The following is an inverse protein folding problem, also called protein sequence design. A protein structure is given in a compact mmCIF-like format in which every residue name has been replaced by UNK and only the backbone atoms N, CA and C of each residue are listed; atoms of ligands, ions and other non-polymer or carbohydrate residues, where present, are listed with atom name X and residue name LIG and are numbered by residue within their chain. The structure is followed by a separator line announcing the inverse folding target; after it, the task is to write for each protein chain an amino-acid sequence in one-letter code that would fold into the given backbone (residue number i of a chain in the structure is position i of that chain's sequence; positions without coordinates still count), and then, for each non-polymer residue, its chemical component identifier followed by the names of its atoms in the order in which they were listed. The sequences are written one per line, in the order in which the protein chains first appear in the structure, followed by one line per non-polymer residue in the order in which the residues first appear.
data_IF_797558371928
#
_entry.id   IF_797558371928
#
_cell.length_a   1.000
_cell.length_b   1.000
_cell.length_c   1.000
_cell.angle_alpha   90.00
_cell.angle_beta   90.00
_cell.angle_gamma   90.00
#
_symmetry.space_group_name_H-M   'P 1'
#
loop_
_entity.id
_entity.type
_entity.pdbx_description
1 polymer ?
#
# COMPACT_ATOMS: atom_id res chain seq x y z
N UNK A 1 7.96 10.53 -34.18
CA UNK A 1 8.52 9.68 -33.59
C UNK A 1 8.61 8.32 -34.69
N UNK A 2 9.09 8.10 -35.85
CA UNK A 2 8.64 6.83 -36.89
C UNK A 2 9.39 5.79 -36.19
N UNK A 3 9.24 5.25 -34.63
CA UNK A 3 9.90 4.10 -34.24
C UNK A 3 8.89 3.60 -32.86
N UNK A 4 7.02 3.81 -32.91
CA UNK A 4 6.28 3.70 -32.31
C UNK A 4 6.13 2.13 -32.77
N UNK A 5 6.20 1.65 -31.80
CA UNK A 5 5.80 -0.42 -32.38
C UNK A 5 4.34 -0.22 -32.35
N UNK A 6 3.56 1.07 -31.16
CA UNK A 6 1.77 1.07 -31.72
C UNK A 6 1.66 0.97 -33.38
N UNK A 7 2.42 2.43 -33.96
CA UNK A 7 2.15 1.97 -35.54
C UNK A 7 2.65 1.06 -36.29
N UNK A 8 3.37 0.33 -35.81
CA UNK A 8 3.89 -0.81 -36.28
C UNK A 8 3.25 -2.16 -36.08
N UNK A 9 2.44 -2.32 -34.89
CA UNK A 9 1.73 -3.37 -34.36
C UNK A 9 0.21 -3.35 -34.23
N UNK A 10 -0.37 -2.11 -34.29
CA UNK A 10 -1.55 -1.71 -34.51
C UNK A 10 -2.23 -2.02 -33.14
N UNK A 11 -0.81 -2.60 -31.90
CA UNK A 11 -1.64 -2.87 -30.20
C UNK A 11 -1.16 -1.57 -29.84
N UNK A 12 -2.27 -1.11 -29.03
CA UNK A 12 -2.86 0.39 -28.00
C UNK A 12 -2.82 -0.45 -26.56
N UNK A 13 -3.20 -1.43 -26.75
CA UNK A 13 -3.40 -2.43 -25.27
C UNK A 13 -2.15 -2.83 -24.88
N UNK A 14 -0.97 -2.34 -23.72
CA UNK A 14 -0.01 -3.04 -22.98
C UNK A 14 -0.10 -3.60 -21.95
N UNK A 15 -0.02 -4.99 -22.06
CA UNK A 15 0.42 -5.70 -20.63
C UNK A 15 2.34 -6.35 -20.57
N UNK A 16 2.38 -5.85 -19.36
CA UNK A 16 3.72 -5.92 -18.80
C UNK A 16 3.61 -6.75 -18.02
N UNK A 17 5.24 -7.61 -17.56
CA UNK A 17 5.69 -8.28 -16.58
C UNK A 17 7.23 -8.40 -17.11
N UNK A 18 8.09 -8.77 -16.24
CA UNK A 18 9.59 -8.90 -15.75
C UNK A 18 9.80 -7.71 -14.89
N UNK A 19 11.04 -8.29 -13.93
CA UNK A 19 11.05 -7.52 -13.08
C UNK A 19 11.56 -5.78 -13.51
N UNK A 20 12.10 -5.40 -14.34
CA UNK A 20 12.07 -4.17 -15.10
C UNK A 20 10.95 -2.95 -14.42
N UNK A 21 9.44 -3.76 -15.14
CA UNK A 21 8.55 -3.05 -14.85
C UNK A 21 8.16 -2.86 -13.77
N UNK A 22 9.16 -3.15 -12.48
CA UNK A 22 8.59 -2.55 -11.20
C UNK A 22 9.01 -1.31 -11.03
N UNK A 23 10.16 -0.92 -12.03
CA UNK A 23 9.89 0.63 -12.57
C UNK A 23 8.97 1.12 -12.59
N UNK A 24 7.66 2.00 -11.78
CA UNK A 24 6.81 2.47 -11.93
C UNK A 24 6.87 3.50 -12.74
N UNK A 25 7.83 4.37 -12.47
CA UNK A 25 8.11 5.64 -13.69
C UNK A 25 8.18 5.26 -15.29
N UNK A 26 8.68 4.33 -15.46
CA UNK A 26 9.24 3.36 -16.61
C UNK A 26 7.84 3.22 -17.15
N UNK A 27 6.97 2.74 -16.20
CA UNK A 27 5.44 2.47 -16.59
C UNK A 27 4.82 3.44 -17.03
N UNK A 28 4.87 4.53 -15.92
CA UNK A 28 4.11 5.57 -16.46
C UNK A 28 4.60 6.57 -18.08
N UNK A 29 6.23 6.62 -18.07
CA UNK A 29 6.41 6.50 -18.97
C UNK A 29 5.91 5.80 -20.48
N UNK A 30 5.81 4.75 -20.32
CA UNK A 30 5.26 3.74 -21.53
C UNK A 30 3.49 4.24 -21.92
N UNK A 31 2.96 4.38 -20.96
CA UNK A 31 1.74 4.64 -21.09
C UNK A 31 1.26 6.06 -21.66
N UNK A 32 3.06 7.20 -21.82
CA UNK A 32 2.67 8.92 -22.10
C UNK A 32 3.14 8.25 -23.71
N UNK A 33 3.42 7.63 -24.25
CA UNK A 33 3.74 7.20 -25.49
C UNK A 33 2.34 7.39 -26.64
N UNK A 34 2.58 8.08 -27.46
CA UNK A 34 1.68 8.80 -28.06
C UNK A 34 0.80 7.17 -29.31
N UNK A 35 -0.25 6.87 -28.66
CA UNK A 35 -1.29 6.18 -29.36
C UNK A 35 -1.37 4.62 -28.26
N UNK A 36 -0.42 4.59 -26.98
CA UNK A 36 -0.74 3.90 -25.96
C UNK A 36 -2.24 4.63 -25.45
N UNK A 37 -2.96 3.40 -25.03
CA UNK A 37 -4.32 3.00 -24.86
C UNK A 37 -4.70 3.15 -23.18
N UNK A 38 -3.30 1.93 -23.26
CA UNK A 38 -3.58 1.17 -21.52
C UNK A 38 -2.71 0.59 -21.16
N UNK A 39 -1.93 0.55 -20.01
CA UNK A 39 -1.23 -0.45 -19.59
C UNK A 39 -1.43 -1.21 -18.40
N UNK A 40 -1.33 -2.26 -18.35
CA UNK A 40 -1.37 -3.48 -17.06
C UNK A 40 -0.17 -3.89 -16.96
N UNK A 41 0.04 -3.76 -16.28
CA UNK A 41 1.66 -4.03 -15.19
C UNK A 41 0.87 -5.63 -14.19
N UNK A 42 1.42 -6.25 -14.81
CA UNK A 42 1.12 -7.82 -13.59
C UNK A 42 1.73 -7.60 -12.15
N UNK A 43 0.79 -7.79 -11.36
CA UNK A 43 0.92 -7.46 -10.01
C UNK A 43 2.17 -7.96 -9.47
N UNK A 44 2.78 -9.24 -9.57
CA UNK A 44 4.16 -9.71 -9.20
C UNK A 44 4.82 -9.51 -10.19
N UNK A 45 5.07 -8.78 -10.99
CA UNK A 45 5.85 -8.36 -12.11
C UNK A 45 7.08 -9.33 -12.30
N UNK A 46 7.85 -9.40 -11.10
CA UNK A 46 8.82 -10.08 -11.48
C UNK A 46 9.13 -11.90 -11.34
N UNK A 47 9.97 -12.14 -11.04
CA UNK A 47 10.57 -13.88 -11.14
C UNK A 47 9.33 -14.56 -9.76
N UNK A 48 8.67 -13.71 -9.23
CA UNK A 48 7.83 -14.26 -8.33
C UNK A 48 6.04 -14.61 -9.49
N UNK A 49 6.31 -14.02 -10.06
CA UNK A 49 5.35 -14.46 -11.48
C UNK A 49 5.23 -15.31 -11.98
N UNK A 50 6.67 -15.76 -11.91
CA UNK A 50 7.04 -16.94 -13.20
C UNK A 50 5.71 -18.33 -13.17
N UNK A 51 5.91 -18.85 -11.81
CA UNK A 51 4.92 -19.62 -11.38
C UNK A 51 3.24 -19.73 -11.98
N UNK A 52 2.61 -18.23 -11.82
CA UNK A 52 1.52 -18.48 -12.52
C UNK A 52 1.57 -18.27 -14.04
N UNK A 53 2.90 -17.60 -14.88
CA UNK A 53 2.58 -17.95 -16.19
C UNK A 53 2.84 -19.52 -16.24
N UNK A 54 3.44 -20.06 -16.15
CA UNK A 54 4.29 -21.66 -15.79
C UNK A 54 2.84 -22.47 -15.98
N UNK A 55 2.10 -22.24 -14.65
CA UNK A 55 0.96 -22.76 -14.52
C UNK A 55 -0.23 -22.61 -16.18
N UNK A 56 -0.19 -21.14 -15.88
CA UNK A 56 -0.93 -20.49 -17.15
C UNK A 56 -0.85 -21.35 -18.52
N UNK A 57 0.52 -22.03 -18.98
CA UNK A 57 0.83 -22.29 -20.26
C UNK A 57 0.92 -23.48 -20.05
N UNK A 58 0.80 -24.28 -19.20
CA UNK A 58 0.58 -25.82 -18.24
C UNK A 58 -0.69 -26.34 -19.21
N UNK A 59 -1.78 -25.12 -18.55
CA UNK A 59 -3.55 -25.80 -18.53
C UNK A 59 -3.41 -25.23 -20.07
N UNK A 60 -2.92 -24.41 -20.55
CA UNK A 60 -3.05 -23.71 -21.72
C UNK A 60 -4.31 -22.63 -22.10
N UNK A 61 -4.50 -21.78 -22.91
CA UNK A 61 -4.89 -20.77 -23.18
C UNK A 61 -6.72 -21.05 -22.91
N UNK A 62 -7.01 -21.99 -24.05
CA UNK A 62 -7.96 -22.54 -23.93
C UNK A 62 -9.02 -22.52 -22.62
N UNK A 63 -8.24 -23.21 -21.74
CA UNK A 63 -8.86 -23.07 -20.31
C UNK A 63 -8.71 -22.10 -19.42
N UNK A 64 -8.72 -20.61 -19.83
CA UNK A 64 -8.91 -19.80 -18.98
C UNK A 64 -9.67 -18.69 -19.73
N UNK A 65 -10.63 -18.12 -19.13
CA UNK A 65 -11.25 -16.50 -19.30
C UNK A 65 -10.46 -15.68 -19.00
N UNK A 66 -10.54 -14.72 -20.14
CA UNK A 66 -9.76 -13.71 -20.40
C UNK A 66 -10.25 -12.65 -19.43
N UNK A 67 -10.47 -12.76 -17.84
CA UNK A 67 -11.24 -11.79 -16.68
C UNK A 67 -10.06 -11.07 -16.33
N UNK A 68 -10.60 -9.94 -16.02
CA UNK A 68 -9.42 -9.18 -14.92
C UNK A 68 -8.86 -9.59 -13.57
N UNK A 69 -8.06 -9.27 -13.29
CA UNK A 69 -7.24 -9.59 -11.99
C UNK A 69 -7.78 -8.85 -10.75
N UNK A 70 -9.22 -9.44 -10.28
CA UNK A 70 -9.83 -8.43 -8.98
C UNK A 70 -9.11 -8.03 -8.44
N UNK A 71 -8.37 -8.64 -7.86
CA UNK A 71 -7.58 -8.52 -6.55
C UNK A 71 -6.27 -9.45 -6.73
N UNK A 72 -5.54 -9.42 -5.32
CA UNK A 72 -4.53 -9.79 -5.39
C UNK A 72 -4.14 -10.99 -3.70
N UNK A 73 -5.63 -11.06 -3.26
CA UNK A 73 -5.11 -11.44 -1.80
C UNK A 73 -5.75 -12.88 -1.77
N UNK A 74 -4.00 -13.25 -2.28
CA UNK A 74 -4.44 -15.06 -2.67
C UNK A 74 -3.34 -15.66 -1.16
N UNK A 75 -2.55 -15.30 -0.45
CA UNK A 75 -1.77 -15.67 0.65
C UNK A 75 -2.52 -16.17 1.81
N UNK A 76 -2.14 -16.39 2.60
CA UNK A 76 -2.81 -17.05 4.30
C UNK A 76 -3.52 -16.47 4.85
N UNK A 77 -4.80 -16.71 5.22
CA UNK A 77 -5.67 -16.03 6.08
C UNK A 77 -5.34 -16.49 7.79
N UNK A 78 -6.31 -15.96 8.50
CA UNK A 78 -5.78 -16.31 10.47
C UNK A 78 -7.05 -15.69 11.11
N UNK A 79 -7.56 -16.50 11.34
CA UNK A 79 -8.88 -16.67 11.82
C UNK A 79 -8.72 -16.08 13.50
N UNK A 80 -9.68 -15.35 14.06
CA UNK A 80 -9.67 -14.67 15.34
C UNK A 80 -9.14 -15.29 16.56
N UNK A 81 -9.18 -16.73 16.66
CA UNK A 81 -8.92 -17.61 17.49
C UNK A 81 -7.02 -17.41 17.68
N UNK A 82 -6.99 -18.05 16.60
CA UNK A 82 -5.11 -18.09 16.45
C UNK A 82 -4.70 -16.70 16.83
N UNK A 83 -5.04 -15.85 15.99
CA UNK A 83 -4.21 -14.04 16.40
C UNK A 83 -4.84 -13.88 17.91
N UNK A 84 -5.60 -14.32 18.84
CA UNK A 84 -6.01 -13.77 19.90
C UNK A 84 -5.04 -15.01 21.08
N UNK A 85 -4.69 -15.99 20.36
CA UNK A 85 -3.84 -16.75 21.25
C UNK A 85 -2.24 -15.97 20.95
N UNK A 86 -1.75 -15.96 19.81
CA UNK A 86 -0.87 -15.24 19.37
C UNK A 86 -0.12 -14.22 20.28
N UNK A 87 -1.56 -13.26 20.57
CA UNK A 87 -1.38 -12.19 21.59
C UNK A 87 -1.50 -12.31 22.86
N UNK A 88 -1.88 -13.63 23.42
CA UNK A 88 -1.57 -14.08 24.98
C UNK A 88 -0.68 -14.55 24.74
N UNK A 89 0.26 -15.60 24.00
CA UNK A 89 1.19 -15.74 24.12
C UNK A 89 2.39 -14.81 24.21
N UNK A 90 2.30 -13.62 23.09
CA UNK A 90 3.08 -12.67 23.51
C UNK A 90 2.53 -11.52 24.58
N UNK A 91 1.74 -11.84 25.69
CA UNK A 91 1.17 -10.87 26.97
C UNK A 91 1.19 -9.58 26.66
N UNK A 92 0.87 -9.18 25.18
CA UNK A 92 0.10 -8.28 25.24
C UNK A 92 -1.29 -7.83 25.76
N UNK A 93 -1.26 -6.59 25.69
CA UNK A 93 -3.20 -6.02 26.17
C UNK A 93 -3.59 -5.55 24.66
N UNK A 94 -4.96 -6.75 24.62
CA UNK A 94 -5.79 -6.06 23.36
C UNK A 94 -6.84 -6.17 23.54
N UNK A 95 -7.85 -5.03 22.86
CA UNK A 95 -9.26 -5.20 22.87
C UNK A 95 -9.83 -5.52 21.42
N UNK A 96 -10.91 -6.31 21.86
CA UNK A 96 -11.65 -6.01 20.61
C UNK A 96 -12.67 -5.27 20.13
N UNK A 97 -12.25 -4.47 19.23
CA UNK A 97 -13.27 -3.77 18.41
C UNK A 97 -14.27 -4.11 17.46
N UNK A 98 -15.67 -3.52 18.31
CA UNK A 98 -16.36 -3.73 17.11
C UNK A 98 -16.49 -3.08 15.82
N UNK A 99 -15.85 -2.32 15.44
CA UNK A 99 -16.08 -1.73 14.55
C UNK A 99 -14.33 -1.42 14.48
N UNK A 100 -13.15 -2.21 13.90
CA UNK A 100 -11.91 -1.91 13.52
C UNK A 100 -11.98 -0.97 12.91
N UNK A 101 -12.53 -0.88 11.43
CA UNK A 101 -12.12 0.10 10.13
C UNK A 101 -11.84 1.71 10.99
N UNK A 102 -13.61 2.17 12.07
CA UNK A 102 -13.90 3.21 12.37
C UNK A 102 -12.79 3.62 13.22
N UNK A 103 -12.40 2.74 14.18
CA UNK A 103 -11.27 2.77 15.11
C UNK A 103 -10.05 3.07 14.51
N UNK A 104 -9.92 1.81 13.86
CA UNK A 104 -7.87 2.46 13.14
C UNK A 104 -8.39 4.24 12.30
N UNK A 105 -9.67 4.37 11.58
CA UNK A 105 -10.00 5.93 11.35
C UNK A 105 -9.56 6.93 11.95
N UNK A 106 -9.95 6.86 13.57
CA UNK A 106 -10.12 8.01 14.69
C UNK A 106 -8.38 7.62 15.17
N UNK A 107 -7.62 6.39 15.22
CA UNK A 107 -6.66 6.48 15.41
C UNK A 107 -5.09 7.32 14.23
N UNK A 108 -6.08 7.15 13.07
CA UNK A 108 -5.39 7.83 12.24
C UNK A 108 -5.68 9.46 11.73
N UNK A 109 -6.83 10.07 12.29
CA UNK A 109 -7.26 10.98 12.42
C UNK A 109 -6.10 12.36 14.03
N UNK A 110 -5.80 11.22 14.82
CA UNK A 110 -5.12 11.40 16.18
C UNK A 110 -3.68 11.23 15.67
N UNK A 111 -3.10 10.99 14.44
CA UNK A 111 -1.64 11.17 13.59
C UNK A 111 -0.57 9.99 14.52
N UNK A 112 -1.29 8.40 15.01
CA UNK A 112 -1.12 8.01 15.41
C UNK A 112 -0.55 6.62 13.82
N UNK A 113 0.58 5.46 14.10
CA UNK A 113 0.85 4.92 13.41
C UNK A 113 0.23 3.41 13.16
N UNK A 114 -0.58 2.82 12.58
CA UNK A 114 -1.26 1.68 12.83
C UNK A 114 -0.68 0.83 11.69
N UNK A 115 -0.10 -0.48 12.01
CA UNK A 115 0.23 -1.77 11.58
C UNK A 115 -1.31 -2.23 11.78
N UNK A 116 -1.69 -2.47 10.22
CA UNK A 116 -2.60 -3.38 9.62
C UNK A 116 -2.53 -4.78 9.12
N UNK A 117 -3.13 -5.66 10.24
CA UNK A 117 -2.74 -7.35 9.59
C UNK A 117 -4.44 -7.48 9.68
N UNK A 118 -4.98 -7.56 8.39
CA UNK A 118 -6.31 -8.10 8.07
C UNK A 118 -6.83 -8.46 7.05
N UNK A 119 -7.08 -9.92 7.21
CA UNK A 119 -7.65 -10.83 5.69
C UNK A 119 -6.40 -12.14 5.33
N UNK A 120 -7.19 -12.27 4.02
CA UNK A 120 -5.56 -12.85 3.47
C UNK A 120 -4.62 -11.55 2.82
N UNK A 121 -3.43 -12.47 2.90
CA UNK A 121 -2.13 -11.83 2.56
C UNK A 121 -2.07 -11.10 1.12
N UNK A 122 -1.80 -9.99 0.92
CA UNK A 122 -1.08 -9.81 -0.51
C UNK A 122 -0.37 -10.76 -1.41
N UNK A 123 -0.62 -10.86 -2.95
CA UNK A 123 0.70 -11.73 -3.79
C UNK A 123 1.51 -10.61 -4.30
N UNK A 124 2.54 -10.64 -3.96
CA UNK A 124 3.08 -9.68 -4.81
C UNK A 124 4.19 -8.92 -4.22
N UNK A 125 5.32 -8.12 -4.47
CA UNK A 125 5.90 -6.98 -3.62
C UNK A 125 5.33 -6.44 -2.88
N UNK A 126 4.32 -5.43 -3.14
CA UNK A 126 3.78 -4.52 -2.70
C UNK A 126 2.49 -5.00 -1.36
N UNK A 127 2.37 -3.90 -0.39
CA UNK A 127 1.32 -4.37 0.78
C UNK A 127 0.51 -3.45 0.22
N UNK A 128 -0.83 -3.55 0.06
CA UNK A 128 -2.10 -3.34 -0.20
C UNK A 128 -3.20 -3.47 0.49
N UNK A 129 -3.16 -2.80 1.98
CA UNK A 129 -3.71 -2.72 3.04
C UNK A 129 -3.79 -3.46 3.76
N UNK A 130 -3.82 -5.06 3.58
CA UNK A 130 -3.96 -6.46 4.24
C UNK A 130 -2.68 -6.51 5.34
N UNK A 131 -1.49 -6.67 4.89
CA UNK A 131 -0.27 -6.66 5.69
C UNK A 131 0.60 -5.14 5.54
N UNK A 132 0.26 -4.00 6.32
CA UNK A 132 0.15 -2.43 6.08
C UNK A 132 0.28 -1.58 6.93
N UNK A 133 1.44 -0.52 6.72
CA UNK A 133 1.69 0.17 8.00
C UNK A 133 1.29 1.42 7.51
N UNK A 134 -0.11 1.86 7.91
CA UNK A 134 -0.66 2.90 7.82
C UNK A 134 -0.43 4.76 8.65
N UNK A 135 -0.41 5.48 8.25
CA UNK A 135 -0.11 6.93 8.61
C UNK A 135 -0.88 7.89 7.82
N UNK A 136 -1.22 9.27 8.42
CA UNK A 136 -1.60 10.53 8.05
C UNK A 136 -0.40 10.96 6.67
N UNK A 137 -1.05 11.40 5.76
CA UNK A 137 -0.12 11.93 4.93
C UNK A 137 -0.01 13.60 4.57
N UNK A 138 -0.35 14.14 5.44
CA UNK A 138 -0.32 15.58 6.07
C UNK A 138 1.41 15.72 6.05
N UNK A 139 2.14 15.16 7.12
CA UNK A 139 3.38 15.29 7.53
C UNK A 139 3.97 15.37 6.50
N UNK A 140 4.94 16.06 5.77
CA UNK A 140 6.23 16.03 4.70
C UNK A 140 7.43 15.55 5.07
N UNK A 141 7.25 15.11 6.65
CA UNK A 141 8.76 14.79 7.33
C UNK A 141 8.58 13.37 7.45
N UNK A 142 7.24 12.67 7.48
CA UNK A 142 7.05 11.10 7.95
C UNK A 142 7.65 9.85 6.90
N UNK A 143 7.92 9.87 5.86
CA UNK A 143 8.97 9.35 5.20
C UNK A 143 10.65 9.37 6.03
N UNK A 144 11.24 10.39 6.79
CA UNK A 144 12.39 10.62 7.31
C UNK A 144 12.38 9.98 8.55
N UNK A 145 11.02 10.07 9.55
CA UNK A 145 11.11 9.41 10.98
C UNK A 145 10.52 8.21 10.81
N UNK A 146 9.93 8.07 9.63
CA UNK A 146 9.28 6.46 10.18
C UNK A 146 10.47 5.45 9.46
N UNK A 147 10.65 5.89 8.44
CA UNK A 147 11.82 4.81 7.88
C UNK A 147 13.19 4.63 8.77
N UNK A 148 13.49 6.17 9.74
CA UNK A 148 14.10 5.61 10.64
C UNK A 148 13.54 4.86 11.58
N UNK A 149 12.64 4.70 12.23
CA UNK A 149 12.00 4.06 13.35
C UNK A 149 11.98 2.23 12.54
N UNK A 150 11.65 2.41 11.49
CA UNK A 150 11.61 1.10 10.89
C UNK A 150 13.28 0.61 10.72
N UNK A 151 13.99 1.11 11.16
CA UNK A 151 15.53 1.24 10.54
C UNK A 151 15.88 0.62 8.96
N UNK A 152 15.06 1.18 8.29
CA UNK A 152 15.20 0.96 6.33
C UNK A 152 16.37 2.44 6.54
N UNK A 153 17.35 1.97 5.45
CA UNK A 153 18.00 2.97 5.09
C UNK A 153 17.75 3.63 3.71
N UNK A 154 16.59 2.91 3.01
CA UNK A 154 16.14 3.30 1.35
C UNK A 154 15.45 5.15 1.65
N UNK A 155 15.77 5.76 0.88
CA UNK A 155 14.68 6.92 0.32
C UNK A 155 14.00 6.26 -0.34
N UNK A 156 12.83 5.64 0.10
CA UNK A 156 12.10 4.85 -0.49
C UNK A 156 10.74 5.96 -0.06
N UNK A 157 10.45 6.87 -1.11
CA UNK A 157 9.17 7.74 -0.76
C UNK A 157 7.78 6.52 -0.94
N UNK A 158 6.66 7.11 0.59
CA UNK A 158 5.56 6.01 0.78
C UNK A 158 4.81 6.53 -0.63
N UNK A 159 3.91 5.19 -0.69
CA UNK A 159 2.70 5.38 -2.00
C UNK A 159 1.54 5.77 -0.89
N UNK A 160 0.84 6.33 -1.45
CA UNK A 160 -0.33 6.60 -1.27
C UNK A 160 -1.57 5.84 -1.46
N UNK A 161 -2.34 5.26 -0.77
CA UNK A 161 -4.15 4.87 -0.78
C UNK A 161 -4.97 5.34 -0.40
N UNK A 162 -5.82 5.95 -1.34
CA UNK A 162 -6.35 6.68 -1.81
C UNK A 162 -8.03 6.13 -2.44
N UNK A 163 -8.92 6.99 -2.10
CA UNK A 163 -10.15 6.81 -2.34
C UNK A 163 -10.17 6.54 -3.80
N UNK A 164 -10.80 5.24 -4.82
CA UNK A 164 -10.88 5.32 -6.46
C UNK A 164 -11.73 6.22 -6.46
N UNK A 165 -12.72 6.44 -5.87
CA UNK A 165 -13.73 7.91 -6.42
C UNK A 165 -13.23 9.26 -6.46
N UNK A 166 -12.26 9.57 -5.64
CA UNK A 166 -11.54 10.89 -5.41
C UNK A 166 -10.22 10.57 -6.13
N UNK A 167 -9.96 9.35 -6.96
CA UNK A 167 -8.90 9.74 -7.88
C UNK A 167 -8.29 11.04 -9.12
N UNK A 168 -9.68 10.86 -9.70
CA UNK A 168 -9.54 12.09 -11.01
C UNK A 168 -9.21 13.55 -10.06
N UNK A 169 -9.55 13.77 -8.50
CA UNK A 169 -9.39 14.77 -8.21
C UNK A 169 -7.53 15.26 -7.37
N UNK A 170 -7.28 14.21 -7.06
CA UNK A 170 -6.03 13.49 -7.12
C UNK A 170 -4.93 13.67 -8.14
N UNK A 171 -5.05 12.72 -8.92
CA UNK A 171 -4.00 12.03 -9.95
C UNK A 171 -4.45 12.89 -11.41
N UNK A 172 -3.82 12.60 -12.20
CA UNK A 172 -3.73 13.86 -13.63
C UNK A 172 -3.76 11.97 -14.22
N UNK A 173 -4.47 11.96 -15.13
CA UNK A 173 -4.32 11.42 -16.29
C UNK A 173 -4.56 9.70 -16.35
N UNK A 174 -5.72 9.68 -15.84
CA UNK A 174 -5.73 8.36 -15.25
C UNK A 174 -5.91 7.03 -16.23
N UNK A 175 -7.11 7.71 -16.97
CA UNK A 175 -8.00 6.83 -18.42
C UNK A 175 -6.40 5.58 -18.61
N UNK A 176 -7.08 4.77 -18.68
CA UNK A 176 -6.71 3.53 -18.70
C UNK A 176 -5.21 2.36 -18.10
N UNK A 177 -5.05 3.08 -17.09
CA UNK A 177 -3.89 2.75 -15.99
C UNK A 177 -5.06 2.51 -14.30
N UNK A 178 -6.18 2.94 -14.26
CA UNK A 178 -6.56 2.83 -13.05
C UNK A 178 -6.97 1.24 -12.55
N UNK A 179 -6.93 0.19 -13.07
CA UNK A 179 -6.65 -1.28 -12.61
C UNK A 179 -5.44 -1.40 -12.49
N UNK A 180 -4.74 -0.59 -13.14
CA UNK A 180 -3.12 -1.01 -12.74
C UNK A 180 -2.43 0.06 -11.40
N UNK A 181 -3.57 1.44 -11.35
CA UNK A 181 -3.07 2.24 -10.00
C UNK A 181 -3.40 1.34 -8.84
N UNK A 182 -4.52 -0.05 -9.07
CA UNK A 182 -4.72 -0.52 -7.79
C UNK A 182 -4.01 -1.50 -7.23
N UNK A 183 -2.78 -1.55 -8.02
CA UNK A 183 -1.48 -2.74 -7.77
C UNK A 183 -0.74 -1.68 -6.94
N UNK A 184 -0.37 -0.05 -7.13
CA UNK A 184 0.97 0.70 -6.84
C UNK A 184 1.60 0.29 -8.21
N UNK A 185 1.70 -0.12 -9.53
CA UNK A 185 2.80 -0.54 -9.84
C UNK A 185 3.00 0.29 -11.49
N UNK A 186 2.85 1.67 -11.08
CA UNK A 186 2.59 3.19 -11.94
C UNK A 186 2.10 4.17 -11.06
N UNK A 187 2.71 5.22 -11.75
CA UNK A 187 2.66 6.23 -10.87
C UNK A 187 2.24 7.13 -11.97
N UNK A 188 1.51 8.13 -11.10
CA UNK A 188 0.70 9.43 -11.73
C UNK A 188 1.16 10.95 -11.71
N UNK A 189 1.19 11.73 -12.31
CA UNK A 189 1.55 13.49 -12.14
C UNK A 189 0.23 13.69 -11.10
N UNK A 190 0.59 14.37 -9.82
CA UNK A 190 -0.45 14.78 -8.49
C UNK A 190 -0.72 16.17 -9.07
N UNK A 191 -2.00 16.30 -8.57
CA UNK A 191 -3.10 17.83 -8.52
C UNK A 191 -2.06 18.25 -7.79
N UNK A 192 -2.88 19.93 -7.46
CA UNK A 192 -2.64 20.47 -6.10
C UNK A 192 -3.50 20.08 -5.46
N UNK A 193 -4.30 19.60 -5.49
CA UNK A 193 -5.27 18.69 -4.61
C UNK A 193 -4.23 18.07 -3.02
N UNK A 194 -3.89 16.79 -4.29
CA UNK A 194 -2.95 15.95 -3.77
C UNK A 194 -1.72 16.27 -3.37
N UNK A 195 -1.15 17.24 -3.87
CA UNK A 195 0.21 17.98 -3.05
C UNK A 195 0.00 18.79 -2.00
N UNK A 196 -0.97 19.49 -1.90
CA UNK A 196 -1.45 20.25 -0.61
C UNK A 196 -2.28 19.55 0.71
N UNK A 197 -2.87 18.30 -0.01
CA UNK A 197 -3.24 17.28 1.25
C UNK A 197 -2.21 16.44 1.71
N UNK A 198 -1.49 16.17 0.77
CA UNK A 198 -1.02 14.82 0.87
C UNK A 198 0.51 14.59 0.61
N UNK A 199 1.19 15.90 0.63
CA UNK A 199 2.54 16.01 0.44
C UNK A 199 3.68 15.00 0.76
N UNK A 200 3.34 14.09 2.17
CA UNK A 200 3.84 13.18 2.23
C UNK A 200 4.33 11.76 1.32
N UNK A 201 3.37 11.36 0.56
CA UNK A 201 2.80 10.66 -0.44
C UNK A 201 3.42 11.30 -2.04
N UNK A 202 3.75 12.51 -1.87
CA UNK A 202 4.30 13.11 -3.66
C UNK A 202 5.67 13.20 -3.35
N UNK A 203 6.29 12.72 -4.67
CA UNK A 203 7.66 13.00 -4.91
C UNK A 203 8.29 14.14 -4.56
N UNK A 204 9.60 14.06 -5.33
CA UNK A 204 9.92 15.22 -5.94
C UNK A 204 9.89 15.78 -7.07
N UNK A 205 9.20 14.96 -7.71
CA UNK A 205 8.98 14.74 -9.62
C UNK A 205 7.40 15.49 -9.53
N UNK A 206 6.86 15.71 -8.20
CA UNK A 206 5.52 15.77 -8.44
C UNK A 206 4.65 14.66 -8.77
N UNK A 207 5.19 13.41 -8.36
CA UNK A 207 4.91 12.46 -8.95
C UNK A 207 4.17 11.65 -7.78
N UNK A 208 3.26 10.54 -7.69
CA UNK A 208 2.68 9.33 -6.54
C UNK A 208 2.56 8.18 -7.45
N UNK A 209 2.59 7.00 -6.45
CA UNK A 209 2.53 5.90 -6.63
C UNK A 209 1.24 5.05 -5.74
N UNK A 210 0.08 5.69 -6.34
CA UNK A 210 -1.14 5.13 -6.01
C UNK A 210 -1.59 3.88 -5.66
N UNK A 211 -2.17 3.43 -4.61
CA UNK A 211 -2.78 2.19 -4.44
C UNK A 211 -4.74 3.27 -4.33
N UNK A 212 -4.73 3.00 -5.79
CA UNK A 212 -6.79 3.21 -5.70
C UNK A 212 -7.64 2.00 -4.85
N UNK A 213 -8.52 2.25 -4.22
CA UNK A 213 -8.83 1.76 -3.02
C UNK A 213 -10.43 1.66 -3.37
N UNK A 214 -11.21 0.66 -3.64
CA UNK A 214 -12.44 0.51 -3.40
C UNK A 214 -13.23 -0.25 -2.67
N UNK A 215 -15.10 -0.11 -2.81
CA UNK A 215 -15.22 -1.45 -1.68
C UNK A 215 -14.85 -2.54 -2.35
N UNK A 216 -15.29 -3.17 -4.10
CA UNK A 216 -15.12 -4.59 -4.60
C UNK A 216 -13.79 -4.75 -4.91
N UNK A 217 -12.62 -3.89 -4.15
CA UNK A 217 -11.23 -4.28 -4.80
C UNK A 217 -10.56 -4.60 -2.89
N UNK A 218 -11.28 -3.88 -2.03
CA UNK A 218 -10.93 -4.04 -0.30
C UNK A 218 -11.81 -3.75 0.21
N UNK A 219 -13.02 -4.23 0.58
CA UNK A 219 -13.83 -3.33 1.16
C UNK A 219 -13.73 -3.28 2.83
N UNK A 220 -12.83 -3.56 3.59
CA UNK A 220 -12.45 -3.08 5.45
C UNK A 220 -11.47 -2.32 4.67
N UNK A 221 -10.16 -1.87 3.72
CA UNK A 221 -9.73 -1.34 3.73
C UNK A 221 -10.65 0.25 2.80
N UNK A 222 -11.35 0.29 2.01
CA UNK A 222 -12.07 1.31 1.73
C UNK A 222 -13.07 1.84 2.83
N UNK A 223 -13.07 0.50 3.93
CA UNK A 223 -14.34 1.59 4.67
C UNK A 223 -13.32 2.40 6.06
N UNK A 224 -11.93 2.17 6.25
CA UNK A 224 -10.71 2.87 6.75
C UNK A 224 -10.73 4.29 5.97
N UNK A 225 -10.21 3.94 4.86
CA UNK A 225 -10.51 5.59 4.12
C UNK A 225 -11.74 6.09 4.12
N UNK A 226 -12.63 5.57 3.77
CA UNK A 226 -13.94 6.35 3.55
C UNK A 226 -14.47 6.81 5.19
N UNK A 227 -14.12 6.20 5.99
CA UNK A 227 -13.89 7.04 7.20
C UNK A 227 -13.12 8.01 7.68
N UNK A 228 -11.72 8.13 7.61
CA UNK A 228 -11.08 8.85 7.51
C UNK A 228 -11.20 10.18 6.73
N UNK A 229 -11.62 9.94 5.74
CA UNK A 229 -12.04 11.03 4.45
C UNK A 229 -13.31 11.71 4.96
N UNK A 230 -14.35 11.16 5.82
CA UNK A 230 -15.29 11.78 6.30
C UNK A 230 -15.05 12.57 7.32
N UNK A 231 -13.72 12.18 8.09
CA UNK A 231 -13.49 13.17 9.32
C UNK A 231 -12.81 14.24 9.14
N UNK A 232 -11.88 14.10 8.10
CA UNK A 232 -11.02 15.04 7.83
C UNK A 232 -11.37 15.80 6.43
N UNK A 233 -11.67 15.46 5.32
CA UNK A 233 -11.68 15.81 4.09
C UNK A 233 -10.78 15.23 3.10
N UNK A 234 -10.02 14.55 3.75
CA UNK A 234 -8.61 13.90 2.82
C UNK A 234 -8.84 12.54 2.59
N UNK A 235 -9.18 12.16 1.18
CA UNK A 235 -9.39 11.28 0.72
C UNK A 235 -7.86 10.25 0.61
N UNK A 236 -7.28 10.02 1.29
CA UNK A 236 -5.45 8.73 1.13
C UNK A 236 -4.71 9.15 2.62
N UNK A 237 -4.25 8.46 2.77
CA UNK A 237 -3.23 8.21 3.74
C UNK A 237 -1.93 7.13 3.23
N UNK A 238 -0.93 7.30 3.95
CA UNK A 238 0.35 6.67 3.60
C UNK A 238 0.02 4.91 3.33
N UNK A 239 0.31 4.71 2.94
CA UNK A 239 0.23 3.10 3.11
C UNK A 239 1.71 2.55 2.34
N UNK A 240 2.84 1.52 3.57
CA UNK A 240 3.78 1.34 3.66
C UNK A 240 3.84 -0.39 4.00
N UNK A 241 4.62 -0.81 3.57
CA UNK A 241 4.85 -2.35 3.52
C UNK A 241 4.97 -2.30 5.18
N UNK A 242 4.43 -3.65 5.60
CA UNK A 242 4.37 -3.84 7.40
C UNK A 242 5.88 -4.92 6.90
N UNK A 243 6.94 -4.30 7.91
CA UNK A 243 7.91 -5.68 7.61
C UNK A 243 9.30 -4.11 8.50
N UNK A 244 10.02 -5.04 9.06
CA UNK A 244 11.22 -4.25 9.61
C UNK A 244 12.08 -4.44 8.36
N UNK A 245 13.35 -3.93 8.37
CA UNK A 245 14.45 -3.25 7.36
C UNK A 245 14.99 -5.06 7.10
N UNK A 246 14.97 -4.89 5.60
CA UNK A 246 15.59 -6.56 5.67
C UNK A 246 14.80 -7.68 5.56
N UNK A 247 13.51 -7.48 6.24
CA UNK A 247 12.40 -8.48 6.67
C UNK A 247 11.55 -8.37 5.02
N UNK A 248 10.75 -9.88 4.77
CA UNK A 248 9.71 -9.64 3.88
C UNK A 248 8.78 -8.89 5.02
N UNK A 249 7.62 -8.94 4.25
CA UNK A 249 6.13 -8.14 4.68
C UNK A 249 5.67 -9.16 5.61
N UNK A 250 5.43 -9.04 6.66
CA UNK A 250 4.97 -9.64 7.66
C UNK A 250 3.86 -10.77 7.14
N UNK A 251 3.70 -12.27 7.32
CA UNK A 251 2.78 -13.48 6.81
C UNK A 251 1.70 -13.83 7.70
N UNK A 252 2.35 -14.25 9.32
CA UNK A 252 2.05 -14.59 10.38
C UNK A 252 1.93 -13.42 11.62
N UNK A 253 0.66 -13.37 12.37
CA UNK A 253 -0.04 -13.12 13.43
C UNK A 253 1.80 -12.70 14.36
N UNK A 254 2.76 -14.09 14.91
CA UNK A 254 3.44 -13.89 15.16
C UNK A 254 4.73 -13.16 14.48
N UNK A 255 4.57 -12.98 13.36
CA UNK A 255 5.94 -11.67 12.57
C UNK A 255 4.69 -10.71 12.82
N UNK A 256 3.80 -9.87 12.70
CA UNK A 256 2.95 -9.21 12.80
C UNK A 256 3.95 -8.81 14.04
N UNK A 257 3.28 -9.17 15.58
CA UNK A 257 3.13 -8.90 16.44
C UNK A 257 4.48 -8.54 16.89
N UNK A 258 5.91 -9.25 16.53
CA UNK A 258 6.84 -9.36 16.43
C UNK A 258 7.51 -7.51 15.57
N UNK A 259 7.03 -6.84 14.51
CA UNK A 259 7.84 -6.32 13.81
C UNK A 259 6.63 -4.90 14.33
N UNK A 260 5.42 -5.17 15.06
CA UNK A 260 4.87 -4.24 15.57
C UNK A 260 6.05 -3.75 16.98
N UNK A 261 6.42 -4.38 17.44
CA UNK A 261 7.15 -4.34 18.73
C UNK A 261 8.71 -3.67 18.13
N UNK A 262 8.86 -3.96 17.66
CA UNK A 262 10.38 -3.64 17.06
C UNK A 262 10.28 -2.60 16.42
N UNK A 263 9.05 -2.60 15.21
CA UNK A 263 9.00 -1.29 14.38
C UNK A 263 8.26 0.43 15.64
N UNK A 264 8.34 -0.36 16.85
CA UNK A 264 7.66 0.83 17.77
C UNK A 264 6.46 1.52 17.17
N UNK A 265 5.72 0.51 16.43
CA UNK A 265 4.18 1.53 16.01
C UNK A 265 3.65 1.47 17.17
N UNK A 266 2.78 2.65 16.88
CA UNK A 266 1.52 2.96 17.94
C UNK A 266 0.78 1.69 18.24
N UNK A 267 -0.14 1.37 17.32
CA UNK A 267 -1.08 0.34 17.73
C UNK A 267 -0.58 -0.57 16.37
N UNK A 268 -1.49 -2.00 16.55
CA UNK A 268 -1.20 -3.26 15.74
C UNK A 268 -3.26 -3.14 16.01
N UNK A 269 -3.47 -2.89 14.53
CA UNK A 269 -5.18 -3.62 14.39
C UNK A 269 -4.88 -4.76 13.45
N UNK A 270 -5.20 -5.92 14.37
CA UNK A 270 -4.82 -7.53 14.01
C UNK A 270 -5.98 -8.21 13.77
N UNK A 271 -7.05 -8.81 12.79
CA UNK A 271 -8.50 -9.40 12.96
C UNK A 271 -9.17 -8.46 13.98
N UNK A 272 -10.51 -9.23 14.33
CA UNK A 272 -10.97 -7.81 15.40
C UNK A 272 -10.23 -7.46 16.61
N UNK A 273 -9.12 -7.39 16.34
CA UNK A 273 -8.34 -6.70 17.57
C UNK A 273 -7.44 -5.39 17.44
N UNK A 274 -7.40 -4.75 18.45
CA UNK A 274 -6.76 -3.77 18.53
C UNK A 274 -5.63 -3.67 19.90
N UNK A 275 -4.43 -3.14 19.20
CA UNK A 275 -3.51 -3.30 20.53
C UNK A 275 -2.40 -2.49 20.32
N UNK A 276 -2.68 -1.44 21.80
CA UNK A 276 -1.63 -0.53 21.98
C UNK A 276 -0.10 -1.13 22.02
N UNK A 277 0.64 -0.57 21.76
CA UNK A 277 2.21 -0.53 22.21
C UNK A 277 2.45 -0.59 23.36
N UNK A 278 2.90 -1.43 24.37
CA UNK A 278 3.33 -1.42 25.53
C UNK A 278 4.09 -0.40 26.43
N UNK A 279 4.74 0.42 25.50
CA UNK A 279 5.70 1.61 25.83
C UNK A 279 4.99 3.16 24.81
N UNK A 280 3.37 3.04 24.15
CA UNK A 280 3.25 4.06 23.32
C UNK A 280 2.71 5.46 23.84
N UNK A 281 3.19 6.11 25.32
CA UNK A 281 3.35 6.85 25.64
C UNK A 281 4.81 7.82 25.90
N UNK A 282 5.60 6.36 25.58
CA UNK A 282 7.00 6.83 25.63
C UNK A 282 7.74 7.14 24.09
N UNK A 283 6.65 6.75 23.27
CA UNK A 283 7.08 6.37 22.14
C UNK A 283 6.60 7.63 21.41
N UNK A 284 4.84 8.10 21.72
CA UNK A 284 4.40 9.65 21.31
C UNK A 284 5.20 10.58 21.44
N UNK A 285 5.70 10.65 22.91
CA UNK A 285 6.52 11.52 23.46
C UNK A 285 7.82 11.79 22.87
N UNK A 286 8.51 10.78 22.14
CA UNK A 286 9.55 10.98 21.33
C UNK A 286 9.17 11.74 19.92
N UNK A 287 7.96 11.51 19.56
CA UNK A 287 7.91 12.25 17.94
C UNK A 287 7.60 13.69 18.13
N UNK A 288 7.24 14.08 19.82
CA UNK A 288 6.80 15.41 19.56
C UNK A 288 8.09 16.03 19.55
N UNK A 289 9.35 15.58 20.04
CA UNK A 289 10.70 16.40 20.10
C UNK A 289 11.56 16.71 18.97
N UNK A 290 11.46 18.05 18.73
CA UNK A 290 11.75 18.40 17.66
C UNK A 290 13.27 17.36 16.95
N UNK A 291 13.13 17.01 15.93
CA UNK A 291 14.06 16.57 15.37
C UNK A 291 15.49 16.87 16.06
N UNK A 292 16.35 16.33 16.85
CA UNK A 292 17.70 16.55 16.84
C UNK A 292 18.73 16.92 15.48
N UNK A 293 18.65 17.64 15.09
CA UNK A 293 19.80 17.75 13.79
C UNK A 293 21.22 16.61 14.15
N UNK A 294 21.02 15.75 13.01
CA UNK A 294 21.93 14.90 12.67
C UNK A 294 22.95 15.54 12.42
N UNK A 295 24.40 15.55 12.71
CA UNK A 295 25.61 16.40 12.90
C UNK A 295 25.78 16.03 11.54
N UNK A 296 25.78 16.49 10.47
CA UNK A 296 26.68 16.50 9.16
C UNK A 296 28.12 15.90 8.90
#
# INVERSE_FOLDING_TARGET
MPWSMVKKTGISRIALSGGVNANVKLNQRIREVPGVKCVFVYPNMGDGGCATGAAMLACGAASFRAEPIDHVYYGPDYADHEIESALRDANLAFDRSPDIEETVADLLVENRIVGRFEGRMEYGPRALGNRSILYPAQDPDVNQWLNHQLGRTEFMPFAPAALASEAPQLFKNLDGCEKTAEFMTVTFDCTERMTRQCPAAVHVDHTARPQLVSPTTNASFHAILAAYHRRTGIPSVINTSFNMHEEPIVCSPDDAIRAFLQGRIDYLAIGSYLVPHPKLESIAAERLRPAQAVPR
#
